data_IF_275700275291
#
_entry.id   IF_275700275291
#
_cell.length_a   1.000
_cell.length_b   1.000
_cell.length_c   1.000
_cell.angle_alpha   90.00
_cell.angle_beta   90.00
_cell.angle_gamma   90.00
#
_symmetry.space_group_name_H-M   'P 1'
#
loop_
_entity.id
_entity.type
_entity.pdbx_description
1 polymer ?
#
# COMPACT_ATOMS: atom_id res chain seq x y z
N UNK A 1 58.03 51.08 6.64
CA UNK A 1 59.09 51.01 6.81
C UNK A 1 57.95 49.09 6.45
N UNK A 2 58.03 48.62 5.02
CA UNK A 2 59.51 47.63 4.77
C UNK A 2 58.72 46.23 5.56
N UNK A 3 59.14 44.97 5.05
CA UNK A 3 59.05 44.53 3.13
C UNK A 3 59.13 42.96 3.50
N UNK A 4 57.70 42.30 2.76
CA UNK A 4 57.85 41.11 1.97
C UNK A 4 59.08 40.11 2.27
N UNK A 5 58.04 39.05 1.19
CA UNK A 5 58.66 37.87 0.36
C UNK A 5 59.36 36.73 1.32
N UNK A 6 59.52 35.59 0.74
CA UNK A 6 58.76 34.71 -0.65
C UNK A 6 59.73 33.20 -0.75
N UNK A 7 59.00 32.40 -1.52
CA UNK A 7 59.72 31.39 -2.28
C UNK A 7 60.39 30.30 -1.05
N UNK A 8 60.73 28.61 -1.73
CA UNK A 8 60.52 27.91 -2.52
C UNK A 8 61.14 26.61 -2.43
N UNK A 9 60.59 25.68 -3.18
CA UNK A 9 61.58 24.33 -3.44
C UNK A 9 61.69 23.59 -2.57
N UNK A 10 61.90 22.15 -2.88
CA UNK A 10 61.34 21.38 -4.24
C UNK A 10 62.27 19.98 -3.78
N UNK A 11 61.78 18.82 -4.64
CA UNK A 11 62.38 17.84 -4.79
C UNK A 11 62.96 16.73 -3.81
N UNK A 12 62.62 15.16 -3.78
CA UNK A 12 63.29 14.29 -5.35
C UNK A 12 62.48 13.03 -4.43
N UNK A 13 61.50 12.52 -5.55
CA UNK A 13 62.09 11.38 -6.45
C UNK A 13 62.64 9.95 -5.99
N UNK A 14 62.64 8.70 -6.51
CA UNK A 14 62.16 8.05 -7.67
C UNK A 14 62.41 6.45 -7.38
N UNK A 15 61.47 5.58 -7.90
CA UNK A 15 62.21 4.06 -8.68
C UNK A 15 60.79 3.20 -9.05
N UNK A 16 60.32 3.00 -9.75
CA UNK A 16 60.65 1.83 -10.78
C UNK A 16 60.16 0.45 -11.15
N UNK A 17 59.81 -0.47 -12.13
CA UNK A 17 59.40 -0.21 -13.43
C UNK A 17 59.52 -1.78 -14.13
N UNK A 18 58.26 -1.47 -14.94
CA UNK A 18 58.13 -3.07 -15.69
C UNK A 18 58.27 -4.54 -15.77
N UNK A 19 57.20 -4.67 -16.06
CA UNK A 19 57.67 -5.45 -17.43
C UNK A 19 55.82 -6.12 -17.89
N UNK A 20 56.03 -6.62 -19.08
CA UNK A 20 54.75 -7.01 -19.96
C UNK A 20 55.24 -8.92 -20.40
N UNK A 21 53.97 -9.36 -20.21
CA UNK A 21 54.01 -10.82 -20.81
C UNK A 21 52.45 -11.17 -21.08
N UNK A 22 52.76 -11.54 -22.62
CA UNK A 22 51.79 -12.46 -22.99
C UNK A 22 51.62 -13.82 -22.89
N UNK A 23 50.54 -14.90 -22.93
CA UNK A 23 50.69 -16.54 -22.64
C UNK A 23 49.26 -16.84 -22.84
N UNK A 24 49.35 -18.62 -23.43
CA UNK A 24 48.12 -18.55 -23.23
C UNK A 24 47.30 -19.44 -22.78
N UNK A 25 46.39 -19.87 -23.12
CA UNK A 25 45.32 -21.24 -22.36
C UNK A 25 45.73 -22.70 -21.85
N UNK A 26 45.48 -23.04 -21.02
CA UNK A 26 44.76 -23.99 -20.72
C UNK A 26 44.95 -24.91 -18.98
N UNK A 27 43.70 -24.77 -18.25
CA UNK A 27 43.51 -25.60 -17.09
C UNK A 27 42.69 -25.44 -16.26
N UNK A 28 41.57 -25.97 -16.06
CA UNK A 28 40.55 -25.94 -15.06
C UNK A 28 41.14 -27.31 -14.31
N UNK A 29 40.36 -27.69 -12.83
CA UNK A 29 39.02 -26.63 -12.57
C UNK A 29 39.45 -26.26 -11.05
N UNK A 30 38.27 -24.69 -11.01
CA UNK A 30 38.06 -24.64 -9.48
C UNK A 30 36.73 -25.24 -8.92
N UNK A 31 36.72 -25.58 -7.72
CA UNK A 31 35.70 -26.51 -7.50
C UNK A 31 34.27 -24.87 -6.87
N UNK A 32 33.23 -25.59 -7.12
CA UNK A 32 31.86 -25.16 -6.35
C UNK A 32 32.15 -24.42 -5.54
N UNK A 33 31.56 -23.09 -5.47
CA UNK A 33 31.24 -22.02 -3.86
C UNK A 33 29.85 -22.16 -3.86
N UNK A 34 29.13 -22.94 -3.05
CA UNK A 34 27.99 -23.47 -2.23
C UNK A 34 27.21 -22.12 -2.20
N UNK A 35 26.34 -21.47 -2.64
CA UNK A 35 25.62 -20.56 -1.99
C UNK A 35 23.96 -21.01 -2.21
N UNK A 36 23.77 -21.86 -1.68
CA UNK A 36 22.19 -22.17 -1.81
C UNK A 36 21.69 -22.61 -0.05
N UNK A 37 20.94 -21.37 -0.08
CA UNK A 37 19.89 -21.45 0.59
C UNK A 37 19.60 -19.89 1.00
N UNK A 38 18.59 -19.37 -0.02
CA UNK A 38 18.23 -18.19 0.40
C UNK A 38 17.09 -17.11 -0.37
N UNK A 39 16.60 -17.84 -1.54
CA UNK A 39 15.89 -17.34 -2.31
C UNK A 39 15.15 -18.81 -3.01
N UNK A 40 14.15 -19.00 -2.92
CA UNK A 40 13.04 -20.17 -3.36
C UNK A 40 11.82 -20.04 -2.64
N UNK A 41 11.35 -18.94 -1.97
CA UNK A 41 9.91 -19.63 -1.23
C UNK A 41 9.21 -18.07 -1.47
N UNK A 42 9.03 -17.27 -2.65
CA UNK A 42 8.29 -16.57 -3.39
C UNK A 42 8.18 -15.94 -4.13
N UNK A 43 8.24 -17.36 -5.53
CA UNK A 43 8.58 -17.19 -6.86
C UNK A 43 7.59 -18.21 -7.27
N UNK A 44 6.83 -19.20 -6.54
CA UNK A 44 6.14 -20.56 -7.15
C UNK A 44 4.78 -20.23 -6.95
N UNK A 45 4.20 -19.15 -6.85
CA UNK A 45 2.87 -18.96 -7.26
C UNK A 45 2.68 -17.99 -8.27
N UNK A 46 3.31 -17.56 -9.35
CA UNK A 46 2.98 -17.34 -10.97
C UNK A 46 2.80 -19.17 -11.36
N UNK A 47 1.69 -19.68 -11.03
CA UNK A 47 1.08 -20.42 -11.83
C UNK A 47 2.04 -20.09 -13.84
N UNK A 48 2.34 -21.01 -14.90
CA UNK A 48 2.46 -20.46 -16.24
C UNK A 48 0.93 -20.47 -16.58
N UNK A 49 0.49 -18.96 -16.04
CA UNK A 49 -0.84 -18.46 -17.20
C UNK A 49 -0.48 -18.07 -18.39
N UNK A 50 -0.58 -19.30 -19.19
CA UNK A 50 -0.35 -19.48 -20.63
C UNK A 50 -1.51 -18.22 -20.97
N UNK A 51 -0.76 -16.84 -21.54
CA UNK A 51 -1.72 -15.88 -21.44
C UNK A 51 -2.63 -16.30 -22.96
N UNK A 52 -4.00 -16.74 -22.87
CA UNK A 52 -4.87 -16.85 -23.48
C UNK A 52 -4.89 -15.83 -24.47
N UNK A 53 -4.57 -16.41 -25.87
CA UNK A 53 -4.05 -16.25 -27.03
C UNK A 53 -5.82 -16.08 -27.88
N UNK A 54 -6.44 -15.25 -27.98
CA UNK A 54 -8.04 -14.75 -28.67
C UNK A 54 -8.08 -14.44 -29.65
N UNK A 55 -8.09 -15.21 -30.75
CA UNK A 55 -8.19 -14.91 -32.10
C UNK A 55 -9.65 -14.06 -32.30
N UNK A 56 -9.62 -13.07 -33.05
CA UNK A 56 -11.00 -11.85 -33.32
C UNK A 56 -10.88 -11.90 -34.60
N UNK A 57 -11.47 -12.28 -35.31
CA UNK A 57 -11.42 -12.36 -36.96
C UNK A 57 -12.06 -10.50 -37.14
N UNK A 58 -12.15 -9.92 -38.19
CA UNK A 58 -12.34 -8.91 -38.78
C UNK A 58 -13.90 -9.36 -38.67
N UNK A 59 -14.58 -8.41 -38.70
CA UNK A 59 -16.13 -8.66 -38.72
C UNK A 59 -16.86 -9.99 -38.13
N UNK A 60 -16.37 -10.84 -37.56
CA UNK A 60 -16.62 -11.77 -36.93
C UNK A 60 -17.95 -11.50 -36.06
N UNK A 61 -18.48 -12.76 -35.20
CA UNK A 61 -19.46 -12.33 -34.00
C UNK A 61 -18.73 -11.93 -32.36
N UNK A 62 -19.49 -11.50 -31.51
CA UNK A 62 -18.97 -11.80 -30.33
C UNK A 62 -18.16 -12.73 -29.50
N UNK A 63 -16.86 -12.57 -28.98
CA UNK A 63 -16.15 -14.11 -28.51
C UNK A 63 -16.06 -13.32 -27.16
N UNK A 64 -16.33 -14.65 -26.30
CA UNK A 64 -16.84 -14.38 -25.22
C UNK A 64 -15.23 -15.00 -24.35
N UNK A 65 -15.03 -14.21 -23.29
CA UNK A 65 -13.90 -15.24 -22.71
C UNK A 65 -14.22 -15.25 -20.92
N UNK A 66 -14.13 -15.91 -20.06
CA UNK A 66 -14.75 -15.63 -18.69
C UNK A 66 -13.02 -15.84 -18.20
N UNK A 67 -12.68 -14.58 -17.16
CA UNK A 67 -12.00 -14.75 -15.85
C UNK A 67 -12.40 -14.33 -15.03
N UNK A 68 -11.48 -15.33 -14.60
CA UNK A 68 -11.04 -15.65 -12.80
C UNK A 68 -10.39 -14.91 -12.09
N UNK A 69 -10.76 -14.06 -10.83
CA UNK A 69 -10.39 -13.41 -9.28
C UNK A 69 -10.59 -14.12 -8.62
N UNK A 70 -9.63 -13.73 -7.36
CA UNK A 70 -10.26 -14.26 -6.13
C UNK A 70 -10.10 -12.82 -5.21
N UNK A 71 -11.39 -12.52 -4.47
CA UNK A 71 -11.63 -11.23 -3.75
C UNK A 71 -10.10 -11.72 -2.50
N UNK A 72 -9.25 -10.52 -2.71
CA UNK A 72 -8.69 -10.20 -1.99
C UNK A 72 -7.94 -8.82 -1.39
N UNK A 73 -7.33 -8.07 -0.50
CA UNK A 73 -6.51 -6.90 -0.59
C UNK A 73 -5.12 -7.00 -1.07
N UNK A 74 -5.34 -6.96 -2.66
CA UNK A 74 -4.10 -7.03 -3.46
C UNK A 74 -3.09 -5.71 -3.17
N UNK A 75 -3.39 -4.68 -3.09
CA UNK A 75 -2.52 -3.45 -2.44
C UNK A 75 -2.67 -3.00 -1.44
N UNK A 76 -2.05 -2.28 -0.33
CA UNK A 76 -2.09 -2.12 0.79
C UNK A 76 -1.22 -1.11 1.18
N UNK A 77 -1.25 -0.06 1.88
CA UNK A 77 -0.43 1.19 2.00
C UNK A 77 -0.60 1.46 4.19
N UNK A 78 0.19 0.64 4.86
CA UNK A 78 -0.07 0.53 6.16
C UNK A 78 0.57 1.19 6.83
N UNK A 79 -0.03 2.20 7.63
CA UNK A 79 0.42 3.46 8.26
C UNK A 79 0.33 3.46 9.45
N UNK A 80 1.76 3.19 10.34
CA UNK A 80 1.75 2.96 12.05
C UNK A 80 1.50 4.62 12.55
N UNK A 81 0.55 4.72 13.18
CA UNK A 81 -0.02 5.89 13.86
C UNK A 81 0.24 5.89 15.04
N UNK A 82 1.18 6.33 15.53
CA UNK A 82 1.90 5.87 17.26
C UNK A 82 1.97 7.18 18.14
N UNK A 83 1.00 6.55 18.85
CA UNK A 83 0.77 8.09 20.20
C UNK A 83 3.11 7.76 20.74
N UNK A 84 3.19 8.76 20.96
CA UNK A 84 5.02 9.06 20.96
C UNK A 84 4.61 10.17 23.08
N UNK A 85 3.08 10.16 23.66
CA UNK A 85 3.18 10.43 24.95
C UNK A 85 4.55 9.38 26.05
N UNK A 86 4.86 10.04 26.95
CA UNK A 86 5.51 9.25 27.74
C UNK A 86 4.98 7.95 28.33
N UNK A 87 3.52 7.85 28.90
CA UNK A 87 3.52 6.32 28.67
C UNK A 87 3.54 5.38 27.95
N UNK A 88 3.63 5.53 26.56
CA UNK A 88 4.06 4.55 25.99
C UNK A 88 5.11 4.05 25.10
N UNK A 89 5.99 4.17 26.27
CA UNK A 89 7.35 3.89 26.14
C UNK A 89 8.07 2.58 26.00
N UNK A 90 6.49 2.12 26.72
CA UNK A 90 7.46 0.59 25.92
C UNK A 90 6.53 -0.17 24.96
N UNK A 91 5.60 0.13 24.56
CA UNK A 91 5.06 0.14 23.65
C UNK A 91 5.98 0.24 22.56
N UNK A 92 6.20 1.87 22.48
CA UNK A 92 7.66 2.03 21.43
C UNK A 92 8.65 1.25 21.17
N UNK A 93 9.08 1.07 22.59
CA UNK A 93 10.40 0.05 22.51
C UNK A 93 9.88 -1.36 21.85
N UNK A 94 8.81 -1.97 22.20
CA UNK A 94 8.04 -3.24 21.43
C UNK A 94 8.16 -3.34 20.19
N UNK A 95 7.96 -2.19 19.59
CA UNK A 95 7.20 -1.78 17.88
C UNK A 95 9.05 -1.76 17.41
N UNK A 96 9.78 -1.06 17.96
CA UNK A 96 11.16 -0.84 17.54
C UNK A 96 11.88 -2.27 17.36
N UNK A 97 11.64 -3.10 18.58
CA UNK A 97 12.45 -4.40 18.48
C UNK A 97 12.21 -5.79 17.66
N UNK A 98 10.34 -5.15 16.89
CA UNK A 98 9.54 -6.28 16.36
C UNK A 98 9.44 -5.99 14.98
N UNK A 99 9.11 -4.91 14.97
CA UNK A 99 8.87 -4.07 13.67
C UNK A 99 10.02 -4.91 12.29
N UNK A 100 10.68 -5.06 12.24
CA UNK A 100 11.66 -5.49 11.01
C UNK A 100 11.18 -7.61 10.95
N UNK A 101 11.43 -7.88 12.38
CA UNK A 101 12.05 -9.28 12.35
C UNK A 101 10.50 -10.29 12.64
N UNK A 102 9.56 -9.24 12.75
CA UNK A 102 7.98 -9.86 13.28
C UNK A 102 7.17 -9.31 12.87
N UNK A 103 6.97 -7.93 12.61
CA UNK A 103 5.61 -7.23 12.19
C UNK A 103 5.20 -7.08 10.71
N UNK A 104 6.69 -6.73 10.19
CA UNK A 104 6.64 -5.79 8.69
C UNK A 104 6.92 -7.48 7.70
N UNK A 105 7.10 -8.73 7.84
CA UNK A 105 7.13 -10.29 7.84
C UNK A 105 5.99 -10.30 7.40
N UNK A 106 4.90 -10.37 8.54
CA UNK A 106 3.87 -10.73 9.01
C UNK A 106 2.91 -9.97 7.56
N UNK A 107 2.85 -8.32 7.56
CA UNK A 107 2.20 -7.77 6.74
C UNK A 107 2.50 -7.97 5.79
N UNK A 108 3.65 -8.17 4.98
CA UNK A 108 3.84 -9.09 3.75
C UNK A 108 3.58 -9.65 3.49
N UNK A 109 3.46 -11.31 4.50
CA UNK A 109 2.93 -12.43 4.28
C UNK A 109 1.35 -12.43 4.42
N UNK A 110 0.70 -11.55 4.67
CA UNK A 110 -1.02 -11.63 4.95
C UNK A 110 -1.41 -10.42 3.69
N UNK A 111 -0.46 -9.40 2.82
CA UNK A 111 -0.78 -8.47 1.95
C UNK A 111 0.76 -8.02 1.08
N UNK A 112 0.96 -9.07 0.01
CA UNK A 112 2.52 -9.33 -0.84
C UNK A 112 2.81 -7.55 -1.42
N UNK A 113 1.89 -7.05 -1.60
CA UNK A 113 1.92 -5.54 -2.29
C UNK A 113 1.78 -4.86 -1.32
N UNK A 114 2.28 -4.65 -0.16
CA UNK A 114 2.35 -3.76 0.73
C UNK A 114 3.46 -2.57 0.81
N UNK A 115 2.79 -1.17 1.63
CA UNK A 115 4.29 -0.59 2.02
C UNK A 115 3.89 -0.01 3.33
N UNK A 116 5.06 0.51 3.89
CA UNK A 116 4.72 1.10 4.90
C UNK A 116 4.94 2.09 5.27
N UNK A 117 4.40 3.59 5.92
CA UNK A 117 4.29 4.66 6.42
C UNK A 117 4.46 4.55 8.11
N UNK A 118 5.40 5.63 8.54
CA UNK A 118 5.37 6.08 10.19
C UNK A 118 5.23 7.34 10.73
N UNK A 119 4.25 7.25 11.37
CA UNK A 119 4.04 8.78 12.15
C UNK A 119 3.79 8.75 13.09
N UNK A 120 3.64 9.80 13.76
CA UNK A 120 3.26 9.94 15.74
C UNK A 120 2.84 11.04 15.79
N UNK A 121 1.93 11.22 17.19
CA UNK A 121 1.26 12.12 17.82
C UNK A 121 1.36 12.05 19.28
N UNK A 122 1.32 13.17 19.88
CA UNK A 122 1.34 13.61 21.38
C UNK A 122 -0.11 14.35 21.07
N UNK A 123 0.07 15.59 21.68
CA UNK A 123 -0.91 16.96 22.13
C UNK A 123 -0.24 17.89 21.11
N UNK A 124 -1.20 19.28 21.36
CA UNK A 124 -0.62 20.48 20.59
C UNK A 124 -0.23 21.63 21.62
N UNK A 125 1.07 21.73 21.33
CA UNK A 125 2.07 22.18 22.13
C UNK A 125 1.58 23.72 22.52
N UNK A 126 -0.08 23.52 23.38
CA UNK A 126 -1.13 24.78 24.04
C UNK A 126 -0.92 24.47 25.74
N UNK A 127 -0.95 25.55 26.82
CA UNK A 127 -1.09 25.29 27.88
C UNK A 127 -2.43 24.34 27.82
N UNK A 128 -2.23 23.73 29.10
CA UNK A 128 -3.24 22.50 29.66
C UNK A 128 -3.55 21.47 28.63
N UNK A 129 -2.78 21.14 27.18
CA UNK A 129 -2.67 19.89 26.50
C UNK A 129 -1.49 19.46 26.30
N UNK A 130 -0.42 20.03 26.03
CA UNK A 130 0.81 19.96 25.70
C UNK A 130 2.21 20.81 26.03
N UNK A 131 3.45 20.46 25.45
CA UNK A 131 4.51 21.68 25.83
C UNK A 131 5.57 21.82 24.76
N UNK A 132 5.74 22.96 24.16
CA UNK A 132 6.59 22.82 23.18
C UNK A 132 7.97 22.33 23.35
N UNK A 133 8.16 22.67 25.05
CA UNK A 133 9.40 22.52 25.64
C UNK A 133 9.64 21.02 26.00
N UNK A 134 8.50 20.45 25.97
CA UNK A 134 8.64 18.52 25.81
C UNK A 134 8.72 17.83 24.40
N UNK A 135 8.42 18.76 23.76
CA UNK A 135 8.25 18.61 21.60
C UNK A 135 7.19 18.58 21.37
N UNK A 136 6.08 18.38 21.99
CA UNK A 136 4.60 17.74 21.78
C UNK A 136 4.11 18.49 20.72
N UNK A 137 3.54 17.36 19.66
CA UNK A 137 3.14 17.93 18.40
C UNK A 137 1.59 16.95 18.40
N UNK A 138 0.71 17.88 17.54
CA UNK A 138 0.05 16.88 17.14
C UNK A 138 -0.24 16.07 16.08
N UNK A 139 0.57 16.57 15.07
CA UNK A 139 1.21 15.19 13.94
C UNK A 139 2.67 15.62 13.91
N UNK A 140 3.43 14.36 13.72
CA UNK A 140 5.02 13.98 13.14
C UNK A 140 4.90 13.01 12.29
N UNK A 141 5.16 13.08 10.57
CA UNK A 141 5.43 12.60 9.86
C UNK A 141 6.69 11.68 10.04
N UNK A 142 7.16 10.93 10.19
CA UNK A 142 8.83 10.23 9.97
C UNK A 142 9.41 9.27 8.44
N UNK A 143 8.12 8.87 8.31
CA UNK A 143 8.41 8.13 6.67
C UNK A 143 6.83 8.48 5.81
N UNK A 144 7.27 8.52 5.00
CA UNK A 144 5.93 8.69 3.97
C UNK A 144 6.24 7.53 3.21
N UNK A 145 4.51 6.50 2.48
CA UNK A 145 4.78 5.50 2.33
C UNK A 145 6.06 4.69 1.19
N UNK A 146 6.14 3.37 1.79
CA UNK A 146 7.71 2.97 1.34
C UNK A 146 8.02 1.58 1.74
N UNK A 147 7.93 0.83 0.38
CA UNK A 147 8.65 -0.17 0.49
C UNK A 147 9.46 -1.31 1.54
N UNK A 148 10.76 0.26 1.62
CA UNK A 148 11.84 -0.39 2.21
C UNK A 148 11.83 -0.55 3.75
N UNK A 149 11.74 -1.66 4.30
CA UNK A 149 11.91 -2.13 5.92
C UNK A 149 12.50 -1.28 6.95
N UNK A 150 13.92 -1.22 6.23
CA UNK A 150 14.75 -0.94 6.95
C UNK A 150 14.88 0.57 7.41
N UNK A 151 13.89 1.93 6.02
CA UNK A 151 13.15 2.84 6.26
C UNK A 151 12.50 3.44 7.81
N UNK A 152 11.61 2.22 7.25
CA UNK A 152 10.54 2.10 8.44
C UNK A 152 11.00 2.11 9.56
N UNK A 153 12.16 1.12 10.13
CA UNK A 153 12.72 0.88 11.21
C UNK A 153 13.51 1.91 11.58
N UNK A 154 13.87 2.81 10.74
CA UNK A 154 14.59 4.11 10.88
C UNK A 154 14.15 4.89 11.71
N UNK A 155 12.51 5.29 10.90
CA UNK A 155 11.35 5.71 11.51
C UNK A 155 11.15 5.41 12.25
N UNK A 156 10.99 4.46 13.18
CA UNK A 156 10.05 3.81 14.15
C UNK A 156 11.29 4.23 15.38
N UNK A 157 12.79 4.51 15.32
CA UNK A 157 14.03 4.61 15.78
C UNK A 157 14.01 5.71 15.81
N UNK A 158 13.31 7.05 15.11
CA UNK A 158 13.81 8.53 15.39
C UNK A 158 12.79 8.88 16.25
N UNK A 159 11.43 8.17 16.24
CA UNK A 159 10.66 8.60 17.45
C UNK A 159 10.95 9.13 18.72
N UNK A 160 10.60 10.47 18.88
CA UNK A 160 10.99 11.11 20.70
C UNK A 160 10.03 10.81 21.50
N UNK A 161 10.01 10.49 22.61
CA UNK A 161 8.89 10.74 23.98
C UNK A 161 8.77 12.23 23.92
N UNK A 162 7.48 12.69 24.29
CA UNK A 162 6.80 13.73 24.94
C UNK A 162 5.58 13.23 25.71
N UNK A 163 4.55 14.26 26.61
CA UNK A 163 4.42 14.13 27.73
C UNK A 163 3.00 14.47 27.49
N UNK A 164 1.91 15.08 26.05
CA UNK A 164 0.27 15.23 26.68
C UNK A 164 0.04 16.01 27.76
N UNK A 165 0.54 16.35 28.32
CA UNK A 165 -0.20 17.16 29.74
C UNK A 165 -1.07 17.01 30.64
N UNK A 166 -2.43 16.19 29.79
CA UNK A 166 -3.74 15.55 30.49
C UNK A 166 -3.81 14.35 29.96
N UNK A 167 -4.94 14.01 29.83
CA UNK A 167 -4.91 12.33 29.73
C UNK A 167 -5.42 12.19 28.29
N UNK A 168 -5.95 13.24 27.44
CA UNK A 168 -6.45 12.76 26.14
C UNK A 168 -5.38 13.25 24.92
N UNK A 169 -5.26 12.94 24.29
CA UNK A 169 -4.21 13.40 22.66
C UNK A 169 -5.62 14.06 21.42
N UNK A 170 -4.45 13.94 20.43
CA UNK A 170 -4.83 14.61 19.25
C UNK A 170 -4.68 13.65 18.19
N UNK A 171 -5.81 12.25 18.08
CA UNK A 171 -5.62 10.85 17.74
C UNK A 171 -6.71 11.53 16.37
N UNK A 172 -7.71 12.31 16.93
CA UNK A 172 -8.55 13.01 15.41
C UNK A 172 -8.01 13.99 14.92
N UNK A 173 -6.77 14.90 14.93
CA UNK A 173 -6.11 15.42 14.00
C UNK A 173 -4.85 14.78 13.00
N UNK A 174 -4.16 14.20 14.39
CA UNK A 174 -3.68 13.11 13.80
C UNK A 174 -3.66 12.53 12.50
N UNK A 175 -4.86 11.56 12.37
CA UNK A 175 -5.69 11.06 11.60
C UNK A 175 -6.27 11.91 10.55
N UNK A 176 -6.88 13.16 10.50
CA UNK A 176 -6.84 14.16 9.67
C UNK A 176 -5.75 14.12 8.69
N UNK A 177 -4.34 14.80 9.47
CA UNK A 177 -3.42 15.25 8.77
C UNK A 177 -3.02 13.77 8.14
N UNK A 178 -2.98 12.27 8.41
CA UNK A 178 -2.82 11.51 7.64
C UNK A 178 -3.57 11.12 6.20
N UNK A 179 -4.57 11.22 6.02
CA UNK A 179 -5.37 11.68 5.17
C UNK A 179 -4.77 12.61 4.31
N UNK A 180 -4.74 14.08 4.63
CA UNK A 180 -5.10 14.89 3.76
C UNK A 180 -4.19 15.67 3.79
N UNK A 181 -2.96 15.67 4.57
CA UNK A 181 -1.48 16.68 4.71
C UNK A 181 -2.12 18.24 5.05
N UNK A 182 -2.95 18.72 4.72
CA UNK A 182 -3.44 20.23 5.40
C UNK A 182 -2.36 20.46 6.14
N UNK A 183 -2.39 20.29 7.27
CA UNK A 183 -1.26 20.95 8.07
C UNK A 183 -2.21 21.95 8.89
N UNK A 184 -1.59 22.27 10.47
CA UNK A 184 -2.76 23.43 11.18
C UNK A 184 -1.77 24.44 11.48
N UNK A 185 -2.03 25.73 11.33
CA UNK A 185 -1.37 26.73 12.14
C UNK A 185 0.13 26.55 11.81
N UNK A 186 0.25 27.01 12.90
CA UNK A 186 2.02 26.55 12.74
C UNK A 186 2.62 25.28 13.91
N UNK A 187 0.92 24.09 14.20
CA UNK A 187 1.25 23.37 14.77
C UNK A 187 1.68 22.37 13.62
N UNK A 188 1.48 22.19 12.59
CA UNK A 188 1.47 21.29 12.05
C UNK A 188 1.85 21.73 9.90
N UNK A 189 3.05 21.79 9.90
CA UNK A 189 3.44 22.29 8.76
C UNK A 189 2.37 21.53 7.55
N UNK A 190 2.13 22.22 6.41
CA UNK A 190 1.19 21.60 5.47
C UNK A 190 2.37 20.75 4.58
N UNK A 191 1.88 19.64 3.84
CA UNK A 191 2.44 18.14 3.23
C UNK A 191 3.10 19.82 1.91
N UNK A 192 4.30 19.00 1.29
CA UNK A 192 4.74 19.29 0.28
C UNK A 192 4.41 18.84 -1.23
N UNK A 193 3.35 17.63 -0.79
CA UNK A 193 3.11 17.05 -1.90
C UNK A 193 3.52 15.76 -1.88
N UNK A 194 3.63 14.92 -2.92
CA UNK A 194 4.18 13.65 -2.96
C UNK A 194 4.84 13.25 -3.89
N UNK A 195 5.74 13.58 -4.69
CA UNK A 195 6.47 13.83 -5.32
C UNK A 195 6.58 12.85 -6.17
N UNK A 196 6.20 11.35 -5.98
CA UNK A 196 6.20 10.04 -6.74
C UNK A 196 4.39 9.75 -6.67
N UNK A 197 3.97 10.86 -6.59
CA UNK A 197 2.21 10.73 -6.50
C UNK A 197 1.67 10.21 -4.83
N UNK A 198 0.46 9.90 -5.00
CA UNK A 198 0.17 9.39 -3.62
C UNK A 198 -0.64 10.56 -3.22
N UNK A 199 -1.45 9.91 -2.34
CA UNK A 199 -2.43 11.01 -1.18
C UNK A 199 -1.92 11.30 0.35
N UNK A 200 -2.36 12.08 0.54
CA UNK A 200 -2.35 12.78 2.29
C UNK A 200 -0.95 13.05 2.85
N UNK A 201 -0.76 13.04 4.02
CA UNK A 201 0.72 13.33 4.48
C UNK A 201 1.87 12.03 4.71
N UNK A 202 0.96 11.02 4.24
CA UNK A 202 1.86 10.19 4.46
C UNK A 202 2.48 9.60 2.97
N UNK A 203 1.68 10.16 1.79
CA UNK A 203 1.66 9.77 0.23
C UNK A 203 1.76 8.15 -0.05
N UNK A 204 -0.06 7.97 0.44
CA UNK A 204 -0.38 6.52 0.45
C UNK A 204 -0.66 6.65 -0.85
N UNK A 205 -0.38 5.46 -1.85
CA UNK A 205 -0.18 5.28 -2.96
C UNK A 205 -1.77 5.09 -3.36
N UNK A 206 -2.78 5.91 -4.73
CA UNK A 206 -3.68 5.84 -4.64
C UNK A 206 -4.62 4.39 -5.37
N UNK A 207 -3.90 3.67 -5.79
CA UNK A 207 -4.05 2.38 -6.27
C UNK A 207 -4.27 1.33 -4.97
N UNK A 208 -3.88 1.95 -3.54
CA UNK A 208 -3.83 0.77 -2.47
C UNK A 208 -5.13 0.85 -1.68
N UNK A 209 -4.99 0.19 -0.56
CA UNK A 209 -6.00 0.38 0.35
C UNK A 209 -4.98 0.84 1.41
N UNK A 210 -5.71 2.85 2.33
CA UNK A 210 -4.59 2.86 3.46
C UNK A 210 -5.27 1.84 4.49
N UNK A 211 -4.51 1.43 5.22
CA UNK A 211 -4.58 0.72 6.50
C UNK A 211 -3.90 1.62 7.38
N UNK A 212 -4.48 2.37 8.27
CA UNK A 212 -4.00 2.90 9.76
C UNK A 212 -4.04 2.43 10.92
N UNK A 213 -3.00 1.39 11.26
CA UNK A 213 -2.44 1.03 12.97
C UNK A 213 -2.46 2.19 13.42
N UNK A 214 -3.76 2.25 14.58
CA UNK A 214 -3.55 3.78 15.37
C UNK A 214 -3.39 3.17 16.52
N UNK A 215 -2.02 3.29 17.32
CA UNK A 215 -1.63 2.95 18.96
C UNK A 215 -1.65 4.07 19.81
N UNK A 216 -2.63 3.92 20.60
CA UNK A 216 -2.73 5.10 22.27
C UNK A 216 -3.23 3.97 23.59
N UNK A 217 -2.65 4.37 24.48
CA UNK A 217 -3.37 4.09 25.87
C UNK A 217 -4.16 5.10 26.00
N UNK A 218 -4.50 6.13 25.54
CA UNK A 218 -5.02 7.69 26.17
C UNK A 218 -6.45 7.45 25.16
N UNK A 219 -7.29 8.27 25.90
CA UNK A 219 -8.94 8.56 25.38
C UNK A 219 -8.32 9.79 24.24
N UNK A 220 -9.02 10.53 23.26
CA UNK A 220 -9.47 11.30 21.96
C UNK A 220 -9.65 12.50 22.52
N UNK A 221 -8.70 13.80 22.35
CA UNK A 221 -9.59 15.09 22.15
C UNK A 221 -10.67 15.25 21.02
N UNK A 222 -11.30 15.74 21.00
CA UNK A 222 -12.20 16.24 20.17
C UNK A 222 -13.25 14.82 19.83
N UNK A 223 -13.85 14.01 21.14
CA UNK A 223 -14.31 12.51 20.46
C UNK A 223 -15.95 13.46 21.23
N UNK A 224 -16.53 13.63 20.25
CA UNK A 224 -17.79 13.92 20.17
C UNK A 224 -18.99 12.72 21.28
N UNK A 225 -18.66 11.70 21.97
CA UNK A 225 -19.52 10.92 22.59
C UNK A 225 -18.95 11.24 23.79
N UNK A 226 -17.81 11.70 24.48
CA UNK A 226 -16.99 11.86 25.50
C UNK A 226 -17.21 13.92 25.67
N UNK A 227 -18.22 14.00 26.52
CA UNK A 227 -18.41 15.54 27.03
C UNK A 227 -16.64 16.14 27.70
N UNK A 228 -17.09 17.19 27.30
CA UNK A 228 -15.93 17.78 27.47
C UNK A 228 -13.98 17.39 27.16
N UNK A 229 -14.62 16.56 26.24
CA UNK A 229 -13.21 16.61 25.05
C UNK A 229 -12.82 17.81 24.63
N UNK A 230 -13.15 18.72 24.06
CA UNK A 230 -13.26 19.49 23.04
C UNK A 230 -11.63 20.31 23.32
N UNK A 231 -11.10 20.90 22.47
CA UNK A 231 -10.07 21.62 22.78
C UNK A 231 -10.77 23.18 22.85
N UNK A 232 -10.07 23.51 23.84
CA UNK A 232 -10.28 25.03 24.22
C UNK A 232 -9.26 25.72 24.44
N UNK A 233 -9.21 26.96 23.83
CA UNK A 233 -8.19 27.96 23.69
C UNK A 233 -7.39 27.78 22.42
N UNK A 234 -7.32 26.49 21.69
CA UNK A 234 -6.36 26.44 20.78
C UNK A 234 -6.28 27.00 19.44
N UNK A 235 -5.89 27.70 18.56
CA UNK A 235 -6.20 28.25 17.35
C UNK A 235 -5.18 28.32 16.37
N UNK A 236 -5.54 27.72 15.34
CA UNK A 236 -6.86 27.92 14.64
C UNK A 236 -7.43 26.65 15.28
N UNK A 237 -8.72 26.20 15.30
CA UNK A 237 -9.18 25.05 16.12
C UNK A 237 -9.11 23.70 15.41
N UNK A 238 -8.58 22.85 16.17
CA UNK A 238 -7.92 21.37 15.46
C UNK A 238 -9.34 20.42 14.84
N UNK A 239 -9.04 19.82 13.89
CA UNK A 239 -9.95 19.25 13.00
C UNK A 239 -10.84 18.47 14.32
N UNK A 240 -12.49 18.20 13.54
CA UNK A 240 -13.28 17.79 14.10
C UNK A 240 -13.29 16.30 13.82
N UNK A 241 -14.17 15.42 14.83
CA UNK A 241 -14.11 13.99 14.13
C UNK A 241 -15.02 14.07 12.94
N UNK A 242 -15.87 14.71 12.67
CA UNK A 242 -16.56 14.31 11.18
C UNK A 242 -15.71 14.77 10.19
N UNK A 243 -14.79 16.02 10.35
CA UNK A 243 -13.99 16.45 9.18
C UNK A 243 -13.15 15.39 8.76
N UNK A 244 -12.51 14.80 9.88
CA UNK A 244 -11.47 13.55 9.99
C UNK A 244 -12.03 12.22 9.59
N UNK A 245 -13.36 11.76 9.51
CA UNK A 245 -14.26 10.85 8.76
C UNK A 245 -14.54 11.26 7.51
N UNK A 246 -15.12 12.58 7.30
CA UNK A 246 -15.06 12.07 5.85
C UNK A 246 -13.81 12.24 4.93
N UNK A 247 -12.54 12.74 5.34
CA UNK A 247 -11.21 12.88 4.60
C UNK A 247 -11.21 11.58 4.90
N UNK A 248 -11.03 10.60 5.73
CA UNK A 248 -10.55 8.89 5.76
C UNK A 248 -11.46 8.48 4.81
N UNK A 249 -12.93 8.40 4.91
CA UNK A 249 -13.63 8.30 4.03
C UNK A 249 -13.55 8.74 2.51
N UNK A 250 -13.06 9.16 1.97
CA UNK A 250 -12.35 9.91 0.86
C UNK A 250 -11.36 8.93 0.00
N UNK A 251 -10.30 8.86 1.23
CA UNK A 251 -8.99 7.73 0.77
C UNK A 251 -10.08 6.50 0.99
N UNK A 252 -11.06 6.36 1.53
CA UNK A 252 -11.45 5.12 1.29
C UNK A 252 -10.31 4.25 2.69
N UNK A 253 -10.35 4.89 3.94
CA UNK A 253 -8.93 4.27 4.53
C UNK A 253 -9.98 3.27 5.25
N UNK A 254 -9.28 2.89 6.42
CA UNK A 254 -9.09 1.41 7.56
C UNK A 254 -8.30 1.75 8.71
N UNK A 255 -8.91 2.19 9.57
CA UNK A 255 -8.47 2.53 10.62
C UNK A 255 -8.61 1.00 11.95
N UNK A 256 -7.51 0.28 12.40
CA UNK A 256 -7.58 -0.17 13.31
C UNK A 256 -7.09 -0.35 14.78
N UNK A 257 -7.87 -0.54 15.67
CA UNK A 257 -6.90 0.19 16.78
C UNK A 257 -6.06 -0.94 17.46
N UNK A 258 -5.17 -0.03 18.60
CA UNK A 258 -3.95 -0.92 19.37
C UNK A 258 -4.67 -0.31 20.84
N UNK A 259 -4.91 -0.97 21.57
CA UNK A 259 -5.64 -0.46 23.32
C UNK A 259 -4.50 -1.23 24.43
N UNK A 260 -3.56 0.34 24.52
CA UNK A 260 -2.48 -0.36 25.63
C UNK A 260 -3.27 0.60 27.00
N UNK A 261 -4.09 1.20 27.04
CA UNK A 261 -4.74 1.66 28.23
C UNK A 261 -5.19 1.27 28.76
N UNK A 262 -5.56 -0.03 28.91
CA UNK A 262 -6.68 -0.98 29.60
C UNK A 262 -7.86 -1.15 29.38
N UNK A 263 -8.21 -0.50 28.29
CA UNK A 263 -9.35 -0.15 27.91
C UNK A 263 -9.96 1.17 27.82
N UNK A 264 -9.34 2.30 28.05
CA UNK A 264 -9.62 3.43 28.26
C UNK A 264 -9.29 4.10 27.11
N UNK A 265 -8.63 3.54 26.21
CA UNK A 265 -8.53 4.31 24.47
C UNK A 265 -9.50 3.38 23.90
N UNK A 266 -10.14 2.50 24.35
CA UNK A 266 -10.75 1.00 23.16
C UNK A 266 -12.37 1.75 22.87
N UNK A 267 -12.93 2.89 23.74
CA UNK A 267 -14.58 3.23 23.05
C UNK A 267 -14.55 3.77 21.73
N UNK A 268 -13.29 4.70 21.72
CA UNK A 268 -13.39 5.86 20.48
C UNK A 268 -12.41 5.07 19.37
N UNK A 269 -11.56 4.09 19.83
CA UNK A 269 -11.04 3.21 18.29
C UNK A 269 -11.58 2.55 17.87
N UNK A 270 -12.78 1.67 18.65
CA UNK A 270 -14.26 0.56 18.37
C UNK A 270 -15.02 1.46 17.29
N UNK A 271 -15.19 2.85 17.61
CA UNK A 271 -16.02 3.83 16.75
C UNK A 271 -15.29 4.06 15.49
N UNK A 272 -14.37 4.49 15.38
CA UNK A 272 -13.42 4.93 14.70
C UNK A 272 -13.26 2.75 13.35
N UNK A 273 -12.77 2.50 14.00
CA UNK A 273 -13.34 0.78 12.84
C UNK A 273 -13.85 0.63 12.05
N UNK A 274 -15.23 0.71 13.43
CA UNK A 274 -16.46 0.29 12.88
C UNK A 274 -17.37 1.42 11.68
N UNK A 275 -16.99 3.08 12.04
CA UNK A 275 -17.01 3.75 10.98
C UNK A 275 -16.11 3.77 9.56
N UNK A 276 -15.45 3.30 9.79
CA UNK A 276 -14.20 3.34 8.67
C UNK A 276 -14.00 1.84 7.85
N UNK A 277 -15.08 1.08 8.39
CA UNK A 277 -15.14 -0.48 8.05
C UNK A 277 -13.82 -1.58 8.58
N UNK A 278 -13.16 -1.09 9.22
CA UNK A 278 -11.90 -2.06 9.72
C UNK A 278 -12.71 -2.95 11.03
N UNK A 279 -13.73 -4.24 10.40
CA UNK A 279 -14.29 -4.67 10.90
C UNK A 279 -13.56 -6.02 10.76
N UNK A 280 -14.50 -7.26 11.61
CA UNK A 280 -14.53 -8.82 10.78
C UNK A 280 -15.73 -9.20 10.47
N UNK A 281 -15.53 -10.67 9.85
CA UNK A 281 -16.65 -11.04 9.26
C UNK A 281 -18.39 -11.07 10.14
N UNK A 282 -18.17 -10.76 10.83
CA UNK A 282 -19.03 -10.69 11.74
C UNK A 282 -19.71 -9.36 12.05
N UNK A 283 -18.75 -7.98 11.72
CA UNK A 283 -19.17 -6.73 12.14
C UNK A 283 -18.21 -6.45 13.67
N UNK A 284 -17.61 -7.05 14.37
CA UNK A 284 -16.83 -6.55 15.52
C UNK A 284 -15.84 -6.03 14.91
N UNK A 285 -15.81 -4.71 15.34
CA UNK A 285 -14.32 -3.73 15.00
C UNK A 285 -13.28 -4.06 15.35
N UNK A 286 -12.10 -4.06 14.61
CA UNK A 286 -11.06 -4.57 14.70
C UNK A 286 -9.68 -3.81 15.62
N UNK A 287 -10.32 -3.88 16.85
CA UNK A 287 -9.49 -3.12 17.58
C UNK A 287 -8.91 -4.12 18.53
N UNK A 288 -7.60 -4.42 19.33
CA UNK A 288 -6.93 -5.50 19.48
C UNK A 288 -6.15 -4.64 21.22
N UNK A 289 -6.43 -5.00 22.38
CA UNK A 289 -5.63 -4.97 23.62
C UNK A 289 -4.68 -5.77 23.78
N UNK A 290 -3.18 -4.46 23.69
CA UNK A 290 -2.08 -4.92 23.09
C UNK A 290 -1.34 -5.01 24.51
N UNK A 291 -2.08 -4.93 25.82
CA UNK A 291 -1.56 -4.76 27.33
C UNK A 291 -0.96 -2.92 27.69
N UNK A 292 -1.04 -3.37 28.59
CA UNK A 292 -0.67 -1.76 29.21
C UNK A 292 1.00 -1.43 29.17
N UNK A 293 1.61 -2.68 28.39
CA UNK A 293 3.48 -2.46 28.20
C UNK A 293 3.10 -2.86 27.25
N UNK A 294 2.23 -3.08 26.04
CA UNK A 294 2.90 -3.86 24.69
C UNK A 294 2.80 -5.19 24.63
N UNK A 295 2.81 -5.85 25.96
CA UNK A 295 2.90 -7.37 25.82
C UNK A 295 2.63 -8.47 24.83
N UNK A 296 1.12 -7.73 24.61
CA UNK A 296 0.70 -8.73 23.24
C UNK A 296 0.92 -7.72 22.21
N UNK A 297 1.53 -7.21 21.99
CA UNK A 297 1.38 -6.00 20.79
C UNK A 297 2.17 -6.87 19.48
N UNK A 298 2.89 -7.89 19.12
CA UNK A 298 3.23 -8.67 18.18
C UNK A 298 2.30 -9.46 18.00
N UNK A 299 1.89 -10.13 18.78
CA UNK A 299 0.84 -10.98 18.26
C UNK A 299 -0.64 -10.12 18.10
N UNK A 300 -0.88 -9.01 18.67
CA UNK A 300 -1.74 -8.12 18.23
C UNK A 300 -1.74 -7.71 16.42
N UNK A 301 -0.59 -7.23 16.55
CA UNK A 301 -0.66 -6.86 14.99
C UNK A 301 -0.66 -7.73 13.85
N UNK A 302 -0.34 -9.16 14.41
CA UNK A 302 -0.27 -10.16 13.71
C UNK A 302 -1.86 -10.70 13.42
N UNK A 303 -2.17 -10.74 14.54
CA UNK A 303 -3.97 -10.89 14.40
C UNK A 303 -4.63 -9.97 13.76
N UNK A 304 -4.29 -8.75 13.57
CA UNK A 304 -5.09 -7.98 12.93
C UNK A 304 -5.16 -7.52 11.61
N UNK A 305 -4.01 -7.81 11.60
CA UNK A 305 -3.48 -8.08 9.60
C UNK A 305 -4.01 -9.28 9.14
N UNK A 306 -4.31 -9.95 9.76
CA UNK A 306 -4.48 -11.59 9.02
C UNK A 306 -6.05 -11.49 9.01
N UNK A 307 -6.88 -11.06 10.17
CA UNK A 307 -8.11 -11.02 9.99
C UNK A 307 -8.79 -10.10 9.27
N UNK A 308 -7.88 -8.94 8.95
CA UNK A 308 -8.06 -7.61 8.13
C UNK A 308 -8.04 -8.41 6.74
N UNK A 309 -7.39 -9.23 6.15
CA UNK A 309 -6.92 -9.37 5.21
C UNK A 309 -7.73 -10.36 4.90
N UNK A 310 -8.73 -11.57 5.09
CA UNK A 310 -9.20 -12.25 5.50
C UNK A 310 -10.74 -11.99 6.09
N UNK A 311 -10.85 -11.25 6.09
CA UNK A 311 -12.21 -10.43 6.73
C UNK A 311 -12.45 -8.83 5.53
N UNK A 312 -11.98 -9.42 5.14
CA UNK A 312 -12.16 -7.68 3.80
C UNK A 312 -13.04 -7.61 3.06
N UNK A 313 -14.07 -6.59 3.40
CA UNK A 313 -15.43 -6.56 2.38
C UNK A 313 -15.09 -5.83 1.60
N UNK A 314 -15.27 -5.42 0.29
CA UNK A 314 -14.97 -4.64 -0.74
C UNK A 314 -16.05 -4.79 -2.05
N UNK A 315 -16.06 -3.81 -2.58
CA UNK A 315 -17.31 -4.04 -4.32
C UNK A 315 -15.79 -4.19 -4.89
N UNK A 316 -16.12 -5.31 -6.31
CA UNK A 316 -15.07 -5.90 -7.20
C UNK A 316 -15.48 -5.31 -8.55
N UNK A 317 -14.77 -4.32 -9.15
CA UNK A 317 -15.01 -3.84 -10.46
C UNK A 317 -13.95 -4.47 -11.28
N UNK A 318 -14.42 -4.33 -12.56
CA UNK A 318 -13.48 -4.72 -13.43
C UNK A 318 -13.04 -3.09 -14.46
N UNK A 319 -11.82 -2.57 -14.65
CA UNK A 319 -11.34 -2.14 -15.98
C UNK A 319 -10.40 -2.38 -16.87
N UNK A 320 -10.98 -1.91 -18.15
CA UNK A 320 -10.44 -2.40 -19.03
C UNK A 320 -9.48 -1.50 -19.50
N UNK A 321 -8.31 -1.59 -19.85
CA UNK A 321 -6.76 -0.79 -20.03
C UNK A 321 -5.94 -0.69 -21.46
N UNK A 322 -5.80 -0.13 -22.30
CA UNK A 322 -5.00 0.10 -23.16
C UNK A 322 -3.40 0.29 -22.71
N UNK A 323 -2.45 -0.89 -22.94
CA UNK A 323 -1.06 -0.52 -21.86
C UNK A 323 0.17 -0.12 -23.36
N UNK A 324 -0.75 -0.11 -24.35
CA UNK A 324 0.27 0.70 -25.36
C UNK A 324 -0.52 1.67 -26.47
N UNK A 325 -0.77 2.58 -26.17
CA UNK A 325 -1.42 3.63 -26.77
C UNK A 325 -0.89 4.31 -28.08
N UNK A 326 0.49 3.77 -28.34
CA UNK A 326 1.32 4.42 -29.39
C UNK A 326 1.17 3.37 -30.52
N UNK A 327 0.80 1.95 -30.75
CA UNK A 327 0.84 1.13 -31.74
C UNK A 327 -0.39 1.20 -32.50
N UNK A 328 -1.22 2.90 -32.39
CA UNK A 328 -2.18 3.24 -33.01
C UNK A 328 -3.20 2.72 -33.40
N UNK A 329 -3.74 1.47 -32.67
CA UNK A 329 -4.73 0.94 -31.86
C UNK A 329 -5.30 1.08 -30.38
N UNK A 330 -6.49 1.86 -30.33
CA UNK A 330 -7.38 1.33 -29.46
C UNK A 330 -7.97 0.49 -28.68
N UNK A 331 -6.91 -0.60 -28.24
CA UNK A 331 -7.46 -1.90 -27.59
C UNK A 331 -8.87 -2.12 -27.18
N UNK A 332 -9.41 -0.86 -26.39
CA UNK A 332 -10.43 -0.69 -25.86
C UNK A 332 -11.88 -0.55 -27.22
N UNK A 333 -11.92 -0.44 -28.35
CA UNK A 333 -12.81 -1.11 -29.12
C UNK A 333 -13.24 -2.24 -29.30
N UNK A 334 -11.99 -2.86 -29.19
CA UNK A 334 -12.50 -4.65 -28.99
C UNK A 334 -12.84 -4.80 -28.02
N UNK A 335 -13.84 -4.25 -26.60
CA UNK A 335 -14.58 -4.31 -25.43
C UNK A 335 -16.25 -4.57 -26.09
N UNK A 336 -16.56 -5.20 -26.05
CA UNK A 336 -18.42 -4.89 -26.40
C UNK A 336 -18.74 -5.38 -25.03
N UNK A 337 -18.69 -5.73 -24.12
CA UNK A 337 -18.87 -5.70 -22.63
C UNK A 337 -18.51 -6.27 -21.58
N UNK A 338 -18.15 -5.89 -20.15
CA UNK A 338 -17.66 -6.66 -19.32
C UNK A 338 -18.96 -6.84 -18.39
N UNK A 339 -19.32 -8.34 -17.79
CA UNK A 339 -20.61 -8.42 -17.12
C UNK A 339 -20.17 -9.60 -15.86
N UNK A 340 -20.65 -8.99 -14.53
CA UNK A 340 -20.09 -10.21 -13.30
C UNK A 340 -21.04 -11.60 -13.62
N UNK A 341 -20.44 -12.46 -14.02
CA UNK A 341 -21.15 -13.97 -13.90
C UNK A 341 -21.79 -14.34 -13.01
N UNK A 342 -20.81 -14.60 -12.42
CA UNK A 342 -20.54 -15.66 -10.77
C UNK A 342 -19.38 -15.56 -9.91
N UNK A 343 -20.28 -15.99 -8.48
CA UNK A 343 -19.38 -15.61 -7.26
C UNK A 343 -19.24 -17.39 -6.86
N UNK A 344 -18.18 -17.93 -6.44
CA UNK A 344 -18.10 -19.10 -5.56
C UNK A 344 -17.34 -18.91 -4.00
N UNK A 345 -17.91 -18.94 -2.72
CA UNK A 345 -19.11 -19.54 -3.13
C UNK A 345 -20.12 -17.92 -3.09
N UNK A 346 -21.18 -18.17 -3.31
CA UNK A 346 -22.71 -17.28 -3.81
C UNK A 346 -22.57 -16.38 -2.97
N UNK A 347 -23.08 -16.86 -1.88
CA UNK A 347 -22.93 -15.95 -0.63
C UNK A 347 -21.95 -15.88 -0.04
N UNK A 348 -20.39 -15.48 -0.50
CA UNK A 348 -19.26 -15.17 -0.66
C UNK A 348 -19.68 -13.24 -1.47
N UNK A 349 -21.27 -12.67 -1.78
CA UNK A 349 -21.50 -11.60 -2.34
C UNK A 349 -22.78 -11.53 -1.65
N UNK A 350 -22.86 -9.50 -2.04
CA UNK A 350 -24.13 -9.31 -1.34
C UNK A 350 -25.08 -9.07 -2.63
N UNK A 351 -24.60 -9.14 -3.81
CA UNK A 351 -25.06 -8.64 -4.91
C UNK A 351 -23.86 -8.20 -6.61
N UNK A 352 -24.92 -8.09 -7.25
CA UNK A 352 -23.87 -7.79 -8.68
C UNK A 352 -24.91 -6.78 -9.21
N UNK A 353 -23.85 -5.82 -9.77
CA UNK A 353 -24.34 -4.73 -10.32
C UNK A 353 -23.89 -4.81 -11.98
N UNK A 354 -24.61 -4.82 -12.83
CA UNK A 354 -24.27 -5.32 -13.83
C UNK A 354 -23.42 -4.28 -14.88
N UNK A 355 -24.81 -2.95 -14.80
CA UNK A 355 -24.05 -1.77 -15.17
C UNK A 355 -23.04 -0.72 -14.75
N UNK A 356 -22.65 -1.16 -13.47
CA UNK A 356 -21.50 -0.98 -13.12
C UNK A 356 -20.33 -1.83 -13.14
N UNK A 357 -20.43 -3.12 -13.64
CA UNK A 357 -19.70 -4.01 -14.26
C UNK A 357 -19.23 -4.71 -12.55
N UNK A 358 -20.01 -5.15 -11.60
CA UNK A 358 -19.46 -5.27 -9.90
C UNK A 358 -20.25 -6.04 -9.63
N UNK A 359 -18.90 -6.61 -8.73
CA UNK A 359 -19.56 -7.84 -7.69
C UNK A 359 -19.32 -6.64 -6.67
N UNK A 360 -20.81 -6.75 -5.49
CA UNK A 360 -21.52 -5.85 -4.69
C UNK A 360 -20.98 -6.76 -2.97
N UNK A 361 -20.54 -5.74 -2.19
CA UNK A 361 -20.17 -6.23 -0.79
C UNK A 361 -19.28 -8.10 -0.22
N UNK A 362 -18.24 -7.62 -1.85
CA UNK A 362 -17.51 -9.20 -2.17
C UNK A 362 -16.48 -9.62 -0.69
N UNK A 363 -16.77 -10.26 -0.16
CA UNK A 363 -16.04 -11.11 1.07
C UNK A 363 -14.50 -11.87 0.84
N UNK A 364 -13.67 -11.07 1.34
CA UNK A 364 -12.13 -11.95 0.98
C UNK A 364 -12.14 -13.54 1.13
N UNK A 365 -11.82 -14.35 -0.07
CA UNK A 365 -11.45 -15.43 -0.46
C UNK A 365 -12.67 -16.13 -1.25
N UNK A 366 -13.39 -14.89 -1.90
CA UNK A 366 -14.54 -15.40 -2.68
C UNK A 366 -14.11 -15.59 -4.26
N UNK A 367 -13.75 -16.12 -5.09
CA UNK A 367 -13.68 -16.64 -6.39
C UNK A 367 -14.78 -15.38 -7.02
N UNK A 368 -14.66 -14.78 -8.04
CA UNK A 368 -15.13 -14.06 -9.43
C UNK A 368 -15.24 -14.43 -10.28
N UNK A 369 -15.79 -14.66 -11.16
CA UNK A 369 -16.00 -14.54 -12.44
C UNK A 369 -16.84 -13.77 -13.20
N UNK A 370 -15.76 -13.19 -13.84
CA UNK A 370 -16.90 -11.66 -15.33
C UNK A 370 -16.34 -12.67 -17.00
N UNK A 371 -17.42 -12.43 -17.24
CA UNK A 371 -17.29 -12.88 -18.93
C UNK A 371 -16.93 -11.00 -19.62
N UNK A 372 -15.98 -11.02 -20.27
CA UNK A 372 -15.83 -10.44 -21.54
C UNK A 372 -16.16 -10.60 -23.29
N UNK A 373 -16.59 -9.95 -23.33
CA UNK A 373 -17.55 -9.72 -24.85
C UNK A 373 -16.62 -9.40 -25.90
N UNK A 374 -15.52 -9.40 -26.73
CA UNK A 374 -14.83 -9.13 -27.28
C UNK A 374 -15.30 -9.18 -29.16
N UNK A 375 -15.83 -8.13 -29.94
CA UNK A 375 -15.57 -7.91 -30.86
C UNK A 375 -14.53 -7.10 -32.06
N UNK A 376 -13.98 -7.78 -33.44
CA UNK A 376 -13.21 -6.77 -33.79
C UNK A 376 -14.08 -6.18 -35.47
N UNK A 377 -14.22 -5.31 -34.85
CA UNK A 377 -15.23 -4.30 -36.09
C UNK A 377 -14.11 -2.86 -36.56
N UNK A 378 -12.37 -3.27 -36.39
CA UNK A 378 -11.90 -1.66 -36.23
C UNK A 378 -10.96 -2.36 -36.97
N UNK A 379 -10.47 -3.22 -36.87
CA UNK A 379 -8.73 -3.41 -37.58
C UNK A 379 -8.88 -4.65 -38.68
N UNK A 380 -8.56 -4.65 -39.47
CA UNK A 380 -8.19 -5.08 -40.78
C UNK A 380 -7.69 -5.86 -41.08
N UNK A 381 -7.69 -7.66 -41.67
CA UNK A 381 -6.29 -8.48 -42.06
C UNK A 381 -4.87 -7.82 -42.21
N UNK A 382 -4.28 -7.92 -41.82
CA UNK A 382 -2.89 -7.52 -41.94
C UNK A 382 -2.35 -9.19 -43.06
N UNK A 383 -1.03 -8.65 -43.44
CA UNK A 383 -0.16 -9.50 -44.08
C UNK A 383 -0.02 -10.78 -43.28
N UNK A 384 0.08 -10.92 -42.25
CA UNK A 384 0.27 -11.34 -40.95
C UNK A 384 -0.82 -11.45 -40.11
N UNK A 385 -0.39 -12.27 -38.52
CA UNK A 385 -1.02 -12.26 -37.90
C UNK A 385 -0.84 -10.52 -36.48
N UNK A 386 -1.90 -10.21 -36.33
CA UNK A 386 -1.45 -8.68 -35.43
C UNK A 386 -2.06 -9.17 -34.09
N UNK A 387 -1.16 -8.34 -33.19
CA UNK A 387 -1.33 -9.07 -31.68
C UNK A 387 -1.69 -7.80 -30.89
N UNK A 388 -2.72 -7.38 -30.10
CA UNK A 388 -2.92 -6.42 -29.11
C UNK A 388 -2.90 -7.02 -27.83
N UNK A 389 -2.64 -6.14 -26.82
CA UNK A 389 -2.68 -6.66 -25.77
C UNK A 389 -3.92 -5.58 -24.47
N UNK A 390 -4.66 -6.48 -23.85
CA UNK A 390 -5.80 -5.87 -23.23
C UNK A 390 -5.37 -6.40 -22.21
N UNK A 391 -5.46 -5.17 -20.84
CA UNK A 391 -4.97 -5.10 -19.81
C UNK A 391 -6.97 -4.97 -19.03
N UNK A 392 -6.86 -5.66 -17.69
CA UNK A 392 -7.70 -5.90 -17.38
C UNK A 392 -7.36 -5.76 -15.80
N UNK A 393 -7.69 -4.80 -14.78
CA UNK A 393 -7.72 -4.21 -13.65
C UNK A 393 -8.63 -4.48 -13.17
N UNK A 394 -8.72 -5.77 -11.87
CA UNK A 394 -9.41 -5.62 -10.64
C UNK A 394 -9.38 -4.80 -9.42
N UNK A 395 -10.40 -4.12 -9.07
CA UNK A 395 -10.20 -2.93 -8.49
C UNK A 395 -11.56 -2.91 -7.28
N UNK A 396 -10.78 -2.98 -6.30
CA UNK A 396 -11.67 -3.09 -5.00
C UNK A 396 -12.18 -0.89 -4.95
N UNK A 397 -13.33 -1.62 -4.31
CA UNK A 397 -14.31 -0.15 -3.38
C UNK A 397 -13.70 0.71 -4.92
N UNK A 398 -13.71 0.65 -6.07
CA UNK A 398 -13.21 1.59 -7.30
C UNK A 398 -12.12 2.55 -7.34
N UNK A 399 -11.20 1.79 -6.42
CA UNK A 399 -9.80 2.21 -6.17
C UNK A 399 -8.47 1.27 -5.88
N UNK A 400 -8.90 0.49 -5.25
CA UNK A 400 -7.76 -0.21 -4.50
C UNK A 400 -7.40 -1.29 -5.49
N UNK A 401 -6.22 -1.72 -6.28
CA UNK A 401 -5.60 -2.43 -7.08
C UNK A 401 -5.64 -3.74 -6.67
N UNK A 402 -6.32 -4.73 -6.94
CA UNK A 402 -6.24 -6.26 -6.67
C UNK A 402 -5.89 -7.24 -7.29
N UNK A 403 -5.81 -7.62 -8.72
CA UNK A 403 -5.29 -8.38 -9.39
C UNK A 403 -5.44 -7.41 -10.77
N UNK A 404 -4.21 -8.17 -12.03
CA UNK A 404 -4.17 -7.87 -13.20
C UNK A 404 -3.95 -8.92 -14.21
N UNK A 405 -5.22 -9.12 -14.99
CA UNK A 405 -4.77 -10.38 -16.17
C UNK A 405 -4.57 -9.33 -17.39
N UNK A 406 -4.06 -10.01 -18.52
CA UNK A 406 -3.36 -10.01 -19.64
C UNK A 406 -4.49 -10.67 -20.63
N UNK A 407 -5.05 -10.01 -21.82
CA UNK A 407 -5.79 -10.93 -22.44
C UNK A 407 -4.39 -10.48 -23.80
N UNK A 408 -3.91 -11.50 -24.44
CA UNK A 408 -3.51 -11.22 -26.02
C UNK A 408 -4.63 -11.39 -27.01
N UNK A 409 -5.33 -10.22 -27.79
CA UNK A 409 -5.94 -10.40 -28.31
C UNK A 409 -5.39 -10.38 -30.03
N UNK A 410 -5.44 -11.36 -31.03
CA UNK A 410 -4.52 -12.12 -32.16
C UNK A 410 -6.17 -11.51 -33.59
N UNK A 411 -5.66 -11.08 -34.34
CA UNK A 411 -6.39 -10.14 -35.50
C UNK A 411 -5.58 -11.58 -36.74
N UNK A 412 -6.19 -12.53 -37.05
CA UNK A 412 -5.81 -13.25 -38.06
C UNK A 412 -4.91 -12.65 -39.25
N UNK A 413 -4.17 -12.97 -39.73
CA UNK A 413 -3.44 -12.55 -41.35
C UNK A 413 -4.47 -13.21 -42.59
N UNK A 414 -4.12 -11.92 -43.50
CA UNK A 414 -5.36 -12.68 -44.31
C UNK A 414 -4.28 -13.81 -45.04
N UNK A 415 -3.67 -14.49 -44.36
CA UNK A 415 -2.83 -15.67 -45.14
C UNK A 415 -3.39 -16.54 -44.57
N UNK A 416 -4.32 -16.24 -43.39
CA UNK A 416 -5.25 -17.47 -42.37
C UNK A 416 -4.20 -17.89 -41.13
N UNK A 417 -2.72 -17.15 -41.06
CA UNK A 417 -2.34 -16.89 -39.35
C UNK A 417 -2.91 -16.32 -38.70
N UNK A 418 -2.27 -17.29 -37.80
CA UNK A 418 -2.79 -16.78 -36.50
C UNK A 418 -2.29 -17.05 -35.26
N UNK A 419 -3.16 -17.75 -33.95
CA UNK A 419 -2.28 -18.04 -32.59
C UNK A 419 -1.65 -18.60 -32.77
N UNK A 420 -1.46 -19.37 -33.62
CA UNK A 420 -0.70 -20.98 -33.63
C UNK A 420 0.26 -20.59 -34.60
N UNK A 421 0.35 -19.65 -35.38
CA UNK A 421 1.62 -19.49 -36.15
C UNK A 421 2.86 -18.57 -35.48
N UNK A 422 2.57 -18.12 -34.05
CA UNK A 422 2.78 -16.79 -33.67
C UNK A 422 3.79 -17.35 -32.65
N UNK A 423 5.23 -17.31 -32.03
CA UNK A 423 6.40 -17.29 -31.31
C UNK A 423 5.58 -17.18 -29.80
N UNK A 424 5.47 -18.14 -29.06
CA UNK A 424 5.24 -17.61 -27.44
C UNK A 424 6.29 -16.42 -27.19
N UNK A 425 5.68 -15.44 -27.07
CA UNK A 425 6.45 -14.69 -26.12
C UNK A 425 7.01 -14.96 -24.38
N UNK A 426 8.62 -15.53 -24.41
CA UNK A 426 9.00 -15.68 -22.90
C UNK A 426 8.29 -13.90 -22.02
N UNK A 427 7.57 -14.33 -21.01
CA UNK A 427 7.15 -13.15 -19.51
C UNK A 427 8.56 -12.61 -19.51
N UNK A 428 8.40 -10.98 -19.95
CA UNK A 428 9.46 -10.64 -19.14
C UNK A 428 9.36 -10.32 -18.00
N UNK A 429 10.91 -11.06 -17.51
CA UNK A 429 10.91 -11.33 -16.11
C UNK A 429 10.94 -10.26 -14.99
N UNK A 430 10.26 -10.61 -13.91
CA UNK A 430 9.64 -9.68 -12.66
C UNK A 430 10.31 -7.75 -12.62
#
# INVERSE_FOLDING_TARGET
MTLTRLTRLLCTAALGALTVGCGARTGLPAPDIGLDAGVDMAMDMAVDAEVPCLEIPFDAGIVEVELETEARVGRADVVFLIDRTLSMSEEISRIRDRLRDRIAPAIRAAIPDSQLAVASFADFPVADYGSQADGDTPFTLHLSSSAAVESAQGAVDSIRLSNGLDRRESQVDALYQVATGAGIGSFVPPSVGCPSGGVGYACLRTDALPVIMLFTDAQFHNDPFEAGSEYVGVFPAPHTWDETLAELDRIGARVLGFDSGGGTAAPPLRRLATMTGAVDDRGAPLVFDIGTVGERLSTGVVDAIRTFASTAIQDISVIAQDPDRNDGVDVLQFVDGIIPVRAVPMDGISGRDIPGQAFLGVRAGTLLVFSVALRNGVVAPGVGPQRFRLELLFVGDGRAFIDRQIVEIVIPGADGSGCDDLPMMLTPAP
#
